data_IF_815012637767
#
_entry.id   IF_815012637767
#
_cell.length_a   1.000
_cell.length_b   1.000
_cell.length_c   1.000
_cell.angle_alpha   90.00
_cell.angle_beta   90.00
_cell.angle_gamma   90.00
#
_symmetry.space_group_name_H-M   'P 1'
#
loop_
_entity.id
_entity.type
_entity.pdbx_description
1 polymer ?
#
# COMPACT_ATOMS: atom_id res chain seq x y z
N UNK A 1 4.31 12.70 4.02
CA UNK A 1 3.71 13.94 2.90
C UNK A 1 4.84 14.36 1.76
N UNK A 2 4.63 13.16 0.48
CA UNK A 2 5.84 13.66 -0.43
C UNK A 2 4.84 14.33 -1.02
N UNK A 3 5.29 16.07 -1.09
CA UNK A 3 4.72 16.90 -1.92
C UNK A 3 5.74 16.78 -3.44
N UNK A 4 5.75 16.36 -4.64
CA UNK A 4 6.27 15.98 -5.87
C UNK A 4 7.05 17.01 -5.86
N UNK A 5 7.98 17.91 -6.05
CA UNK A 5 8.67 19.08 -6.54
C UNK A 5 8.98 18.73 -8.41
N UNK A 6 7.54 19.52 -8.21
CA UNK A 6 6.92 20.12 -9.28
C UNK A 6 7.15 21.38 -8.88
N UNK A 7 7.78 21.76 -8.37
CA UNK A 7 8.53 23.38 -7.90
C UNK A 7 8.99 23.93 -9.61
N UNK A 8 8.04 23.70 -10.16
CA UNK A 8 8.38 24.54 -11.64
C UNK A 8 8.28 25.99 -11.32
N UNK A 9 9.25 26.66 -10.77
CA UNK A 9 9.61 28.32 -10.50
C UNK A 9 8.83 28.55 -11.38
N UNK A 10 8.05 29.74 -10.26
CA UNK A 10 8.08 31.21 -10.79
C UNK A 10 9.16 31.72 -9.54
N UNK A 11 9.73 32.55 -10.62
CA UNK A 11 10.53 33.51 -10.33
C UNK A 11 11.05 34.37 -8.58
N UNK A 12 11.11 33.18 -7.72
CA UNK A 12 11.04 33.57 -6.38
C UNK A 12 11.79 32.53 -5.56
N UNK A 13 12.93 32.86 -5.43
CA UNK A 13 14.38 31.66 -4.61
C UNK A 13 14.32 30.50 -4.44
N UNK A 14 15.88 30.50 -5.10
CA UNK A 14 16.97 29.26 -5.06
C UNK A 14 16.46 28.93 -3.39
N UNK A 15 16.86 27.16 -3.39
CA UNK A 15 16.47 26.65 -2.66
C UNK A 15 17.39 25.40 -2.21
N UNK A 16 17.75 25.22 -1.20
CA UNK A 16 18.65 24.15 -0.73
C UNK A 16 17.78 23.41 0.11
N UNK A 17 17.58 21.48 -0.72
CA UNK A 17 17.13 20.97 0.24
C UNK A 17 18.01 20.03 0.53
N UNK A 18 18.48 19.63 2.16
CA UNK A 18 19.48 18.31 2.22
C UNK A 18 18.21 16.99 2.13
N UNK A 19 18.24 16.16 1.61
CA UNK A 19 17.03 14.97 1.81
C UNK A 19 18.34 13.83 2.48
N UNK A 20 17.51 13.17 3.17
CA UNK A 20 17.79 12.41 3.93
C UNK A 20 18.90 12.29 4.87
N UNK A 21 18.92 12.55 6.22
CA UNK A 21 19.65 11.83 7.07
C UNK A 21 19.54 10.38 7.51
N UNK A 22 19.31 9.16 7.59
CA UNK A 22 18.92 7.93 8.26
C UNK A 22 20.25 8.60 9.27
N UNK A 23 19.41 7.92 10.33
CA UNK A 23 19.73 7.60 11.98
C UNK A 23 20.26 6.52 12.07
N UNK A 24 21.78 6.36 12.38
CA UNK A 24 22.11 4.46 12.73
C UNK A 24 22.25 4.38 13.99
N UNK A 25 21.74 3.61 14.82
CA UNK A 25 21.58 3.32 16.29
C UNK A 25 22.96 2.39 15.78
N UNK A 26 24.25 1.98 16.90
CA UNK A 26 24.78 1.07 17.10
C UNK A 26 24.30 -0.19 17.10
N UNK A 27 24.07 -1.05 16.28
CA UNK A 27 23.06 -2.36 15.83
C UNK A 27 23.87 -3.26 17.11
N UNK A 28 23.30 -3.61 18.20
CA UNK A 28 23.28 -5.31 18.84
C UNK A 28 23.25 -6.35 17.90
N UNK A 29 24.22 -6.91 17.51
CA UNK A 29 24.08 -8.37 16.64
C UNK A 29 24.37 -9.04 18.32
N UNK A 30 23.70 -9.79 18.34
CA UNK A 30 23.74 -10.86 19.23
C UNK A 30 24.02 -12.64 18.25
N UNK A 31 25.41 -12.98 18.11
CA UNK A 31 25.70 -13.85 18.05
C UNK A 31 25.06 -15.15 19.12
N UNK A 32 24.25 -16.24 18.26
CA UNK A 32 23.46 -17.41 19.15
C UNK A 32 24.72 -18.05 20.46
N UNK A 33 25.34 -17.07 21.47
CA UNK A 33 25.58 -17.91 22.25
C UNK A 33 25.12 -17.06 23.39
N UNK A 34 24.59 -17.80 24.43
CA UNK A 34 23.83 -17.47 25.82
C UNK A 34 25.03 -16.61 26.89
N UNK A 35 25.50 -15.43 26.34
CA UNK A 35 25.87 -14.53 27.32
C UNK A 35 24.89 -13.23 27.23
N UNK A 36 24.68 -12.55 28.18
CA UNK A 36 23.76 -11.60 28.79
C UNK A 36 24.85 -10.56 28.49
N UNK A 37 25.23 -10.11 27.51
CA UNK A 37 25.49 -8.32 27.54
C UNK A 37 24.53 -7.23 27.64
N UNK A 38 25.09 -6.69 28.65
CA UNK A 38 24.55 -5.83 29.13
C UNK A 38 24.78 -4.13 27.95
N UNK A 39 23.37 -4.29 27.17
CA UNK A 39 23.86 -3.37 25.78
C UNK A 39 23.84 -1.80 26.73
N UNK A 40 25.44 -1.31 26.11
CA UNK A 40 25.15 -0.26 26.75
C UNK A 40 24.85 1.19 25.68
N UNK A 41 24.37 0.65 24.36
CA UNK A 41 24.00 1.93 23.44
C UNK A 41 22.71 1.24 22.95
N UNK A 42 21.70 1.71 22.38
CA UNK A 42 20.69 1.55 21.18
C UNK A 42 19.29 0.33 22.21
N UNK A 43 18.20 0.37 21.67
CA UNK A 43 17.06 0.00 21.87
C UNK A 43 17.23 -1.09 21.07
N UNK A 44 16.23 -2.52 21.46
CA UNK A 44 16.24 -3.52 20.98
C UNK A 44 15.33 -3.44 19.88
N UNK A 45 15.50 -3.85 18.83
CA UNK A 45 14.73 -4.06 17.54
C UNK A 45 13.49 -5.57 17.83
N UNK A 46 12.50 -4.93 17.46
CA UNK A 46 11.51 -5.85 17.82
C UNK A 46 10.60 -6.00 18.83
N UNK A 47 11.40 -4.78 19.62
CA UNK A 47 10.33 -4.48 21.09
C UNK A 47 9.53 -3.21 20.75
N UNK A 48 7.91 -3.62 21.34
CA UNK A 48 7.18 -2.56 21.32
C UNK A 48 7.36 -1.50 21.72
N UNK A 49 8.64 -0.85 22.33
CA UNK A 49 8.49 0.21 22.98
C UNK A 49 9.69 0.83 22.14
N UNK A 50 10.33 0.11 21.53
CA UNK A 50 11.58 0.76 20.69
C UNK A 50 11.27 1.95 19.76
N UNK A 51 10.58 2.27 18.91
CA UNK A 51 9.84 3.21 18.24
C UNK A 51 9.03 4.18 18.93
N UNK A 52 8.18 4.15 19.99
CA UNK A 52 8.28 5.17 20.94
C UNK A 52 9.28 5.72 21.52
N UNK A 53 10.35 5.43 21.98
CA UNK A 53 11.60 5.97 22.48
C UNK A 53 12.24 6.75 21.85
N UNK A 54 12.38 6.42 20.27
CA UNK A 54 13.25 6.89 19.22
C UNK A 54 11.97 8.06 18.88
N UNK A 55 10.63 8.28 18.95
CA UNK A 55 10.29 9.46 18.51
C UNK A 55 10.20 10.10 19.73
N UNK A 56 10.41 10.15 20.79
CA UNK A 56 10.75 10.96 22.02
C UNK A 56 12.24 11.78 21.85
N UNK A 57 13.24 10.91 21.33
CA UNK A 57 14.30 11.58 21.05
C UNK A 57 14.64 12.67 19.81
N UNK A 58 13.53 12.30 18.61
CA UNK A 58 13.58 12.60 17.24
C UNK A 58 12.86 13.90 17.76
N UNK A 59 11.98 13.93 18.77
CA UNK A 59 11.10 15.32 19.50
C UNK A 59 12.28 16.22 19.89
N UNK A 60 13.01 15.74 20.63
CA UNK A 60 14.68 17.15 20.86
C UNK A 60 14.69 17.73 19.65
N UNK A 61 14.93 16.95 18.47
CA UNK A 61 15.40 17.80 16.79
C UNK A 61 14.42 18.64 16.86
N UNK A 62 13.48 18.11 16.88
CA UNK A 62 12.18 19.41 16.12
C UNK A 62 11.98 20.27 17.19
N UNK A 63 12.04 20.29 18.29
CA UNK A 63 12.70 21.32 19.08
C UNK A 63 13.26 22.49 19.06
N UNK A 64 14.23 21.69 18.81
CA UNK A 64 15.80 22.49 18.33
C UNK A 64 15.73 22.92 17.00
N UNK A 65 15.19 22.99 15.78
CA UNK A 65 15.14 23.39 14.94
C UNK A 65 13.36 24.13 14.93
N UNK A 66 12.94 24.23 15.70
CA UNK A 66 11.85 25.43 15.76
C UNK A 66 12.13 26.05 16.46
N UNK A 67 12.80 26.14 17.49
CA UNK A 67 13.43 27.32 18.14
C UNK A 67 14.93 27.90 17.67
N UNK A 68 15.32 27.30 16.72
CA UNK A 68 16.67 27.91 15.71
C UNK A 68 15.80 28.51 14.28
N UNK A 69 14.45 28.25 14.40
CA UNK A 69 13.80 29.13 13.30
C UNK A 69 12.99 30.46 13.82
N UNK A 70 12.39 30.15 14.74
CA UNK A 70 12.04 31.64 14.98
C UNK A 70 12.97 32.67 15.75
N UNK A 71 14.07 31.91 16.09
CA UNK A 71 15.18 32.85 16.65
C UNK A 71 16.08 33.59 15.38
N UNK A 72 15.60 33.33 14.28
CA UNK A 72 16.17 33.41 12.83
C UNK A 72 17.25 32.61 12.28
N UNK A 73 18.20 31.69 13.31
CA UNK A 73 19.48 31.17 13.27
C UNK A 73 19.20 30.56 12.18
N UNK A 74 18.63 29.50 11.69
CA UNK A 74 18.23 28.47 10.95
C UNK A 74 16.36 28.99 10.09
N UNK A 75 16.67 29.22 8.78
CA UNK A 75 15.91 29.64 7.93
C UNK A 75 15.37 28.53 6.93
N UNK A 76 14.21 28.54 7.62
CA UNK A 76 13.37 27.38 6.76
C UNK A 76 12.98 28.10 5.26
N UNK A 77 12.08 27.28 4.55
CA UNK A 77 11.77 27.67 3.19
C UNK A 77 9.84 28.29 3.38
N UNK A 78 9.69 29.54 3.00
CA UNK A 78 8.67 30.21 3.14
C UNK A 78 7.65 29.62 1.80
N UNK A 79 6.33 29.63 2.10
CA UNK A 79 5.83 28.93 0.84
C UNK A 79 4.83 30.43 0.59
N UNK A 80 4.35 30.55 -0.71
CA UNK A 80 3.86 31.79 -0.95
C UNK A 80 2.71 31.96 -0.59
N UNK A 81 2.03 33.29 -0.52
CA UNK A 81 0.93 33.69 0.10
C UNK A 81 0.55 33.85 1.85
N UNK A 82 1.64 34.18 2.01
CA UNK A 82 1.99 33.75 3.55
C UNK A 82 1.40 32.71 4.25
N UNK A 83 2.11 31.18 3.49
CA UNK A 83 1.97 30.13 3.62
C UNK A 83 2.87 29.47 4.79
N UNK A 84 2.45 28.46 5.27
CA UNK A 84 3.72 28.21 6.55
C UNK A 84 4.83 28.00 5.68
N UNK A 85 5.80 28.01 6.87
CA UNK A 85 7.65 27.74 6.75
C UNK A 85 7.61 26.33 7.00
N UNK A 86 8.61 26.14 6.11
CA UNK A 86 8.80 24.62 6.20
C UNK A 86 9.77 24.07 6.22
N UNK A 87 10.33 23.90 7.50
CA UNK A 87 12.16 23.57 7.70
C UNK A 87 12.62 22.30 7.97
N UNK A 88 12.02 21.63 7.88
CA UNK A 88 12.56 19.87 8.31
C UNK A 88 11.15 19.54 8.24
N UNK A 89 10.98 18.06 7.62
CA UNK A 89 9.53 16.75 7.42
C UNK A 89 10.69 15.35 8.21
N UNK A 90 10.34 14.63 9.26
CA UNK A 90 10.70 13.89 9.67
C UNK A 90 9.86 12.21 9.67
N UNK A 91 10.46 11.19 9.40
CA UNK A 91 9.63 10.36 9.38
C UNK A 91 10.26 9.29 9.87
N UNK A 92 10.18 8.73 11.23
CA UNK A 92 11.36 7.79 11.83
C UNK A 92 12.29 8.35 11.99
N UNK A 93 13.80 7.33 11.07
CA UNK A 93 14.72 7.71 11.06
C UNK A 93 15.50 8.57 9.70
N UNK A 94 14.49 8.85 8.80
CA UNK A 94 14.63 9.73 7.81
C UNK A 94 13.87 10.67 7.83
N UNK A 95 14.89 11.92 8.07
CA UNK A 95 14.93 13.17 7.94
C UNK A 95 14.85 14.26 6.58
N UNK A 96 14.12 15.12 6.46
CA UNK A 96 14.57 15.67 5.06
C UNK A 96 14.84 17.30 5.91
N UNK A 97 15.70 18.13 5.31
CA UNK A 97 15.82 19.61 6.19
C UNK A 97 15.59 20.25 4.73
N UNK A 98 14.75 21.72 4.49
CA UNK A 98 14.41 22.67 3.78
C UNK A 98 14.78 23.62 4.40
N UNK A 99 15.81 24.38 3.49
CA UNK A 99 16.42 26.06 4.31
C UNK A 99 16.57 26.81 3.26
N UNK A 100 16.85 27.99 3.20
CA UNK A 100 17.82 29.10 2.66
C UNK A 100 19.35 28.58 1.99
N UNK A 101 19.71 29.21 0.42
CA UNK A 101 21.06 28.78 0.69
C UNK A 101 22.16 29.19 1.34
N UNK A 102 21.78 30.02 2.52
CA UNK A 102 23.11 30.93 3.15
C UNK A 102 23.81 29.82 3.63
N UNK A 103 25.08 29.88 3.59
CA UNK A 103 26.13 29.48 3.63
C UNK A 103 26.39 29.37 5.49
N UNK A 104 25.35 30.55 6.23
CA UNK A 104 25.79 30.49 7.76
C UNK A 104 24.25 29.95 7.92
N UNK A 105 23.04 29.49 7.44
CA UNK A 105 21.94 29.09 7.39
C UNK A 105 22.98 27.49 7.70
N UNK A 106 23.40 26.94 6.85
CA UNK A 106 24.17 25.77 6.39
C UNK A 106 24.82 25.42 7.92
N UNK A 107 25.54 26.15 7.97
CA UNK A 107 26.49 25.95 9.41
C UNK A 107 26.07 26.00 10.97
N UNK A 108 25.07 26.78 10.81
CA UNK A 108 24.14 26.78 11.50
C UNK A 108 23.07 25.20 11.90
N UNK A 109 22.74 24.77 11.01
CA UNK A 109 21.88 23.38 10.84
C UNK A 109 23.46 22.50 11.38
N UNK A 110 24.05 22.62 10.79
CA UNK A 110 25.77 21.63 11.02
C UNK A 110 25.58 21.46 12.70
N UNK A 111 25.98 22.66 12.98
CA UNK A 111 25.72 23.08 14.22
C UNK A 111 24.89 22.38 15.41
N UNK A 112 23.50 22.94 14.62
CA UNK A 112 22.51 22.03 15.73
C UNK A 112 22.35 20.43 15.69
N UNK A 113 22.77 19.77 14.54
CA UNK A 113 22.71 18.50 14.20
C UNK A 113 24.06 17.49 15.07
N UNK A 114 24.92 18.45 15.24
CA UNK A 114 25.91 18.10 16.14
C UNK A 114 25.64 17.85 17.66
N UNK A 115 25.24 19.29 17.83
CA UNK A 115 24.66 19.31 19.43
C UNK A 115 23.48 18.17 20.12
N UNK A 116 22.71 17.60 19.03
CA UNK A 116 21.57 16.56 18.62
C UNK A 116 22.59 15.74 18.66
N UNK A 117 23.30 15.09 17.83
CA UNK A 117 24.47 13.94 18.23
C UNK A 117 24.77 13.51 19.25
N UNK A 118 25.27 14.76 20.07
CA UNK A 118 26.11 14.39 21.50
C UNK A 118 25.02 14.80 22.31
N UNK A 119 23.74 15.23 22.58
CA UNK A 119 22.85 14.68 23.19
C UNK A 119 22.06 13.45 23.04
N UNK A 120 21.96 13.00 21.94
CA UNK A 120 20.87 11.88 22.00
C UNK A 120 21.70 10.35 21.99
N UNK A 121 22.84 10.90 21.67
CA UNK A 121 23.84 9.52 20.83
C UNK A 121 23.69 8.80 20.06
N UNK A 122 22.52 9.82 18.72
CA UNK A 122 22.46 9.47 17.39
C UNK A 122 23.06 10.27 16.58
N UNK A 123 24.27 8.94 15.88
CA UNK A 123 24.93 9.39 14.74
C UNK A 123 24.51 9.66 13.33
N UNK A 124 24.39 10.83 12.84
CA UNK A 124 23.91 10.93 11.13
C UNK A 124 24.93 9.88 10.23
N UNK A 125 24.17 9.23 9.71
CA UNK A 125 24.71 8.86 8.30
C UNK A 125 24.94 9.60 7.29
N UNK A 126 26.27 10.18 7.28
CA UNK A 126 26.56 11.26 5.88
C UNK A 126 26.48 10.89 4.51
N UNK A 127 26.72 9.09 4.60
CA UNK A 127 27.17 8.51 3.78
C UNK A 127 26.14 8.01 2.39
N UNK A 128 24.63 8.14 3.28
CA UNK A 128 23.35 7.75 2.83
C UNK A 128 22.87 9.21 2.79
N UNK A 129 23.66 10.51 3.10
CA UNK A 129 22.79 11.52 3.33
C UNK A 129 23.15 12.23 1.84
N UNK A 130 22.00 13.41 1.56
CA UNK A 130 22.04 13.59 0.03
C UNK A 130 21.60 15.22 -0.28
N UNK A 131 22.59 16.02 -0.71
CA UNK A 131 21.88 17.50 -1.23
C UNK A 131 21.49 17.68 -2.16
N UNK A 132 20.66 18.29 -2.46
CA UNK A 132 19.95 18.95 -3.44
C UNK A 132 19.60 20.43 -3.66
N UNK A 133 19.93 20.97 -5.49
CA UNK A 133 19.64 22.34 -5.12
C UNK A 133 18.79 22.39 -5.90
N UNK A 134 17.82 23.33 -5.69
CA UNK A 134 16.85 23.83 -6.66
C UNK A 134 16.96 25.05 -6.78
N UNK A 135 17.04 25.47 -8.01
CA UNK A 135 17.37 26.57 -9.14
C UNK A 135 18.79 27.47 -8.66
N UNK A 136 19.81 26.36 -8.04
CA UNK A 136 20.90 27.18 -7.40
C UNK A 136 22.14 26.15 -8.18
N UNK A 137 23.02 27.47 -8.76
CA UNK A 137 24.10 26.64 -9.12
C UNK A 137 25.08 25.61 -9.04
N UNK A 138 25.35 24.88 -9.66
CA UNK A 138 26.26 23.82 -9.16
C UNK A 138 27.40 24.07 -8.02
N UNK A 139 28.52 25.01 -8.58
CA UNK A 139 29.55 25.52 -7.66
C UNK A 139 29.44 25.92 -6.10
N UNK A 140 28.16 26.55 -6.39
CA UNK A 140 27.35 27.02 -4.35
C UNK A 140 26.79 25.93 -3.98
N UNK A 141 26.44 24.78 -4.48
CA UNK A 141 25.95 22.95 -4.26
C UNK A 141 27.28 23.03 -3.67
N UNK A 142 27.78 22.48 -4.75
CA UNK A 142 29.26 21.58 -3.97
C UNK A 142 29.93 22.71 -3.23
N UNK A 143 30.10 23.41 -2.39
CA UNK A 143 30.46 24.40 -1.50
C UNK A 143 29.97 24.08 -0.42
N UNK A 144 28.49 23.66 -0.08
CA UNK A 144 27.43 23.44 0.90
C UNK A 144 27.61 21.98 0.87
N UNK A 145 27.88 20.66 -0.02
CA UNK A 145 27.71 19.81 0.41
C UNK A 145 29.25 19.29 0.69
N UNK A 146 30.49 20.27 0.54
CA UNK A 146 31.42 19.81 1.31
C UNK A 146 31.41 20.23 2.74
N UNK A 147 30.50 21.61 3.15
CA UNK A 147 30.56 21.72 4.47
C UNK A 147 29.43 20.78 5.30
N UNK A 148 28.50 19.68 4.64
CA UNK A 148 28.14 18.97 5.21
C UNK A 148 29.01 17.69 5.08
N UNK A 149 29.67 17.39 4.44
CA UNK A 149 30.91 16.42 3.92
C UNK A 149 29.55 15.06 3.50
N UNK A 150 28.68 15.49 3.02
CA UNK A 150 27.84 14.70 2.03
C UNK A 150 27.29 15.00 0.45
N UNK A 151 27.08 13.55 -0.36
CA UNK A 151 27.02 13.87 -1.57
C UNK A 151 25.99 14.58 -2.58
N UNK A 152 25.94 15.17 -3.43
CA UNK A 152 25.38 15.95 -4.19
C UNK A 152 24.55 14.96 -4.84
N UNK A 153 22.65 14.96 -4.75
CA UNK A 153 22.03 13.83 -4.99
C UNK A 153 21.54 14.77 -6.98
N UNK A 154 20.90 14.12 -7.54
CA UNK A 154 19.91 14.35 -8.97
C UNK A 154 18.81 14.02 -8.55
N UNK A 155 17.64 14.44 -9.56
CA UNK A 155 16.36 13.81 -9.60
C UNK A 155 16.14 13.33 -10.93
N UNK A 156 15.46 12.46 -10.54
CA UNK A 156 14.88 11.76 -9.98
C UNK A 156 15.39 10.95 -8.97
N UNK A 157 14.91 11.01 -8.02
CA UNK A 157 15.21 10.38 -6.62
C UNK A 157 14.21 9.59 -5.53
N UNK A 158 14.28 8.26 -5.06
CA UNK A 158 13.42 7.92 -4.01
C UNK A 158 13.22 8.28 -2.43
N UNK A 159 12.67 8.87 -2.03
CA UNK A 159 12.02 8.74 -0.73
C UNK A 159 10.70 8.10 -0.35
N UNK A 160 10.86 7.25 0.90
CA UNK A 160 10.08 6.51 1.55
C UNK A 160 9.39 5.80 0.45
N UNK A 161 10.49 5.49 -0.33
CA UNK A 161 10.33 4.21 -1.19
C UNK A 161 8.89 5.10 -2.60
N UNK A 162 9.00 6.20 -2.62
CA UNK A 162 8.09 6.65 -3.73
C UNK A 162 9.13 8.19 -4.55
N UNK A 163 9.14 8.12 -6.14
CA UNK A 163 9.83 8.49 -6.51
C UNK A 163 9.77 10.36 -6.41
N UNK A 164 10.59 10.33 -6.17
CA UNK A 164 10.00 12.65 -5.73
C UNK A 164 11.14 13.08 -7.33
N UNK A 165 10.52 14.00 -8.15
CA UNK A 165 10.70 14.53 -9.46
C UNK A 165 10.63 14.20 -10.47
N UNK A 166 10.27 12.47 -10.20
CA UNK A 166 9.68 12.30 -11.87
C UNK A 166 8.37 12.21 -11.72
N UNK A 167 8.16 12.22 -13.36
CA UNK A 167 6.74 13.02 -14.03
C UNK A 167 5.94 11.56 -13.86
N UNK A 168 5.26 11.00 -12.85
CA UNK A 168 4.62 9.28 -12.62
C UNK A 168 3.32 9.44 -13.77
N UNK A 169 2.97 10.98 -14.58
CA UNK A 169 2.33 10.60 -15.88
C UNK A 169 2.75 9.59 -16.71
N UNK A 170 4.37 9.53 -17.00
CA UNK A 170 5.08 9.17 -17.98
C UNK A 170 5.42 7.48 -17.70
N UNK A 171 4.87 6.58 -18.46
CA UNK A 171 4.75 5.44 -18.61
C UNK A 171 6.09 4.75 -18.47
N UNK A 172 7.27 4.89 -18.67
CA UNK A 172 8.25 4.74 -18.68
C UNK A 172 9.14 4.96 -16.77
N UNK A 173 8.35 5.77 -16.09
CA UNK A 173 8.49 6.07 -14.77
C UNK A 173 7.79 4.73 -14.08
N UNK A 174 6.96 3.81 -14.41
CA UNK A 174 6.48 3.03 -13.48
C UNK A 174 7.13 2.00 -13.63
N UNK A 175 8.28 1.71 -14.96
CA UNK A 175 8.98 0.36 -14.78
C UNK A 175 9.38 -0.29 -13.74
N UNK A 176 10.17 0.33 -13.01
CA UNK A 176 10.48 -0.10 -11.37
C UNK A 176 9.41 -0.32 -10.67
N UNK A 177 8.25 0.19 -10.50
CA UNK A 177 7.08 -0.37 -10.02
C UNK A 177 6.48 -1.48 -10.50
N UNK A 178 6.92 -1.38 -11.79
CA UNK A 178 5.73 -2.88 -12.58
C UNK A 178 6.97 -3.63 -12.23
N UNK A 179 8.02 -3.65 -11.83
CA UNK A 179 9.13 -4.89 -11.36
C UNK A 179 9.20 -5.25 -10.55
N UNK A 180 9.11 -4.62 -9.24
CA UNK A 180 8.47 -4.76 -8.15
C UNK A 180 7.12 -5.76 -7.89
N UNK A 181 6.68 -5.53 -8.60
CA UNK A 181 5.04 -6.17 -8.76
C UNK A 181 5.38 -7.29 -8.91
N UNK A 182 5.91 -7.81 -10.58
CA UNK A 182 6.27 -8.87 -10.98
C UNK A 182 7.24 -10.18 -10.06
N UNK A 183 8.62 -9.17 -9.12
CA UNK A 183 9.43 -9.96 -8.16
C UNK A 183 8.68 -10.42 -6.86
N UNK A 184 7.59 -9.46 -6.63
CA UNK A 184 6.32 -9.83 -5.72
C UNK A 184 6.07 -11.37 -5.76
N UNK A 185 4.91 -11.36 -6.92
CA UNK A 185 4.56 -12.25 -7.46
C UNK A 185 5.11 -13.42 -7.89
N UNK A 186 6.39 -13.86 -8.26
CA UNK A 186 7.61 -14.40 -8.51
C UNK A 186 7.96 -15.55 -7.60
N UNK A 187 8.21 -14.84 -6.52
CA UNK A 187 8.19 -15.44 -5.35
C UNK A 187 7.18 -16.51 -4.85
N UNK A 188 5.90 -16.67 -5.19
CA UNK A 188 5.07 -17.51 -5.31
C UNK A 188 4.30 -18.34 -6.34
N UNK A 189 4.86 -19.51 -6.66
CA UNK A 189 4.32 -20.52 -7.29
C UNK A 189 2.92 -20.63 -7.69
N UNK A 190 2.62 -19.87 -8.23
CA UNK A 190 0.94 -19.97 -8.33
C UNK A 190 0.15 -21.69 -8.42
N UNK A 191 1.16 -22.02 -9.37
CA UNK A 191 0.75 -23.65 -9.75
C UNK A 191 0.05 -24.39 -8.35
N UNK A 192 0.91 -23.62 -7.74
CA UNK A 192 1.24 -24.78 -6.20
C UNK A 192 -0.03 -24.00 -5.43
N UNK A 193 -0.72 -23.18 -5.51
CA UNK A 193 -1.81 -22.46 -4.66
C UNK A 193 -3.33 -23.01 -5.24
N UNK A 194 -4.17 -23.11 -3.98
CA UNK A 194 -5.06 -23.12 -4.44
C UNK A 194 -6.09 -22.32 -4.62
N UNK A 195 -7.49 -21.96 -5.25
CA UNK A 195 -8.28 -20.68 -6.08
C UNK A 195 -8.22 -20.09 -4.70
N UNK A 196 -8.68 -20.43 -3.54
CA UNK A 196 -8.73 -19.12 -2.65
C UNK A 196 -7.68 -19.05 -2.18
N UNK A 197 -6.42 -19.47 -2.09
CA UNK A 197 -5.03 -19.24 -1.99
C UNK A 197 -4.64 -18.08 -2.59
N UNK A 198 -4.66 -18.36 -4.18
CA UNK A 198 -4.15 -17.50 -5.48
C UNK A 198 -5.01 -15.77 -5.10
N UNK A 199 -6.27 -16.01 -4.80
CA UNK A 199 -7.37 -15.15 -4.73
C UNK A 199 -6.96 -14.43 -2.89
N UNK A 200 -6.61 -14.70 -2.15
CA UNK A 200 -6.09 -14.17 -1.22
C UNK A 200 -4.98 -13.23 -1.26
N UNK A 201 -4.03 -13.81 -1.98
CA UNK A 201 -2.59 -13.42 -2.01
C UNK A 201 -2.52 -11.81 -2.93
N UNK A 202 -3.69 -12.30 -4.12
CA UNK A 202 -4.26 -11.11 -4.85
C UNK A 202 -4.41 -10.06 -4.06
N UNK A 203 -5.54 -10.10 -3.34
CA UNK A 203 -6.10 -9.25 -2.11
C UNK A 203 -4.90 -8.73 -1.61
N UNK A 204 -4.14 -9.75 -0.84
CA UNK A 204 -3.35 -9.34 0.85
C UNK A 204 -2.42 -8.56 -0.60
N UNK A 205 -1.49 -9.12 -1.22
CA UNK A 205 0.04 -8.54 -1.81
C UNK A 205 -0.28 -7.64 -3.06
N UNK A 206 -1.33 -7.82 -3.60
CA UNK A 206 -1.44 -6.59 -4.81
C UNK A 206 -2.30 -5.40 -4.84
N UNK A 207 -3.07 -5.67 -3.77
CA UNK A 207 -4.18 -4.17 -3.52
C UNK A 207 -3.38 -3.66 -2.11
N UNK A 208 -2.26 -4.21 -2.03
CA UNK A 208 -1.46 -2.93 -0.78
C UNK A 208 -0.47 -2.32 -1.02
N UNK A 209 0.20 -2.86 -2.38
CA UNK A 209 1.58 -2.34 -3.14
C UNK A 209 0.94 -1.34 -4.14
N UNK A 210 -0.38 -1.91 -4.61
CA UNK A 210 -0.91 -0.70 -5.30
C UNK A 210 -1.84 0.71 -4.84
N UNK A 211 -1.89 0.34 -3.74
CA UNK A 211 -2.75 1.18 -2.57
C UNK A 211 -1.34 2.31 -1.94
N UNK A 212 -0.12 1.66 -1.96
CA UNK A 212 0.61 2.67 -1.91
C UNK A 212 1.07 3.72 -2.55
N UNK A 213 1.42 3.31 -4.21
CA UNK A 213 1.85 4.12 -5.44
C UNK A 213 0.69 4.97 -5.66
N UNK A 214 -0.43 4.04 -5.79
CA UNK A 214 -1.59 4.80 -6.54
C UNK A 214 -2.67 5.99 -4.89
N UNK A 215 -2.25 5.60 -3.82
CA UNK A 215 -2.61 6.85 -3.50
C UNK A 215 -1.98 8.45 -3.41
N UNK A 216 -0.82 8.64 -4.04
CA UNK A 216 -0.43 9.83 -4.60
C UNK A 216 -0.41 9.86 -6.01
N UNK A 217 -0.22 8.95 -6.80
CA UNK A 217 0.10 9.14 -8.29
C UNK A 217 -1.15 9.09 -8.95
N UNK A 218 -1.30 9.13 -10.09
CA UNK A 218 -2.47 8.68 -11.16
C UNK A 218 -1.79 8.01 -11.65
N UNK A 219 -2.21 6.68 -12.66
CA UNK A 219 -1.38 5.70 -13.01
C UNK A 219 -1.68 5.61 -14.55
N UNK A 220 -1.27 6.01 -15.34
CA UNK A 220 -1.76 5.95 -16.72
C UNK A 220 -2.48 4.86 -17.32
N UNK A 221 -3.10 4.80 -18.12
CA UNK A 221 -4.42 3.66 -18.28
C UNK A 221 -3.55 2.71 -18.98
N UNK A 222 -2.60 2.53 -19.61
CA UNK A 222 -1.70 1.68 -20.05
C UNK A 222 -0.87 0.81 -18.59
N UNK A 223 -0.48 1.55 -18.08
CA UNK A 223 0.41 1.11 -16.75
C UNK A 223 -0.84 -0.06 -15.70
N UNK A 224 -1.96 0.91 -15.76
CA UNK A 224 -3.09 -0.27 -14.70
C UNK A 224 -3.66 -1.16 -15.81
N UNK A 225 -3.51 -0.96 -17.31
CA UNK A 225 -3.88 -2.19 -17.92
C UNK A 225 -2.82 -3.60 -17.30
N UNK A 226 -1.38 -3.07 -17.43
CA UNK A 226 0.08 -3.82 -17.15
C UNK A 226 -0.29 -4.87 -16.18
N UNK A 227 -0.37 -4.00 -15.04
CA UNK A 227 -0.64 -4.50 -13.65
C UNK A 227 -2.27 -5.26 -13.70
N UNK A 228 -3.06 -4.67 -14.36
CA UNK A 228 -4.15 -6.12 -14.49
C UNK A 228 -4.07 -7.23 -15.41
N UNK A 229 -3.07 -7.27 -15.99
CA UNK A 229 -2.71 -8.38 -16.70
C UNK A 229 -1.72 -9.35 -15.78
N UNK A 230 -0.76 -8.34 -14.93
CA UNK A 230 -0.44 -9.51 -14.17
C UNK A 230 -1.11 -10.01 -13.05
N UNK A 231 -1.62 -9.08 -12.67
CA UNK A 231 -2.73 -9.69 -11.79
C UNK A 231 -3.92 -11.32 -12.05
N UNK A 232 -4.44 -10.92 -13.46
CA UNK A 232 -4.76 -11.58 -14.32
C UNK A 232 -3.86 -13.17 -14.13
N UNK A 233 -2.71 -12.88 -15.15
CA UNK A 233 -1.74 -13.85 -14.81
C UNK A 233 -1.58 -14.64 -13.89
N UNK A 234 -1.81 -14.21 -12.93
CA UNK A 234 -0.73 -14.54 -11.50
C UNK A 234 -2.13 -15.54 -11.12
N UNK A 235 -3.55 -15.61 -11.17
CA UNK A 235 -4.72 -15.61 -10.88
C UNK A 235 -4.88 -16.97 -11.78
N UNK A 236 -5.02 -16.59 -13.09
CA UNK A 236 -5.04 -17.60 -14.22
C UNK A 236 -6.14 -17.29 -14.82
N UNK A 237 -6.49 -17.23 -16.30
CA UNK A 237 -7.03 -16.96 -17.25
C UNK A 237 -8.42 -17.47 -17.58
N UNK A 238 -9.15 -16.79 -16.16
CA UNK A 238 -10.32 -16.99 -15.96
C UNK A 238 -11.26 -15.76 -16.02
N UNK A 239 -12.27 -15.61 -16.47
CA UNK A 239 -13.30 -14.26 -16.37
C UNK A 239 -12.59 -13.03 -15.23
N UNK A 240 -12.17 -12.21 -15.59
CA UNK A 240 -11.16 -11.56 -14.70
C UNK A 240 -12.17 -10.11 -14.26
N UNK A 241 -13.36 -10.11 -15.26
CA UNK A 241 -14.40 -8.63 -14.95
C UNK A 241 -15.38 -9.44 -14.04
N UNK A 242 -15.69 -10.45 -13.86
CA UNK A 242 -16.40 -11.01 -13.12
C UNK A 242 -15.58 -11.21 -11.13
N UNK A 243 -14.23 -12.03 -11.33
CA UNK A 243 -13.00 -11.82 -10.53
C UNK A 243 -13.25 -10.58 -9.62
N UNK A 244 -13.06 -9.33 -10.42
CA UNK A 244 -12.88 -7.93 -9.76
C UNK A 244 -14.55 -7.36 -9.36
N UNK A 245 -15.55 -7.88 -9.94
CA UNK A 245 -16.80 -7.07 -9.29
C UNK A 245 -17.19 -7.30 -8.19
N UNK A 246 -18.05 -6.87 -7.47
CA UNK A 246 -18.35 -6.64 -6.16
C UNK A 246 -19.59 -8.06 -5.28
N UNK A 247 -18.82 -8.75 -4.39
CA UNK A 247 -19.17 -9.69 -3.82
C UNK A 247 -21.37 -9.97 -4.13
N UNK A 248 -21.75 -8.74 -4.01
CA UNK A 248 -23.15 -8.22 -3.77
C UNK A 248 -23.92 -8.43 -5.86
N UNK A 249 -22.97 -8.67 -6.31
CA UNK A 249 -22.99 -8.81 -7.70
C UNK A 249 -22.77 -10.38 -8.33
N UNK A 250 -22.47 -10.57 -7.53
CA UNK A 250 -21.82 -12.19 -8.19
C UNK A 250 -20.32 -12.25 -8.02
N UNK A 251 -19.53 -11.59 -8.01
CA UNK A 251 -18.24 -11.47 -8.15
C UNK A 251 -17.37 -11.57 -6.96
N UNK A 252 -16.14 -11.50 -7.26
CA UNK A 252 -15.01 -11.96 -5.72
C UNK A 252 -14.88 -10.81 -4.92
N UNK A 253 -14.84 -9.33 -5.74
CA UNK A 253 -14.73 -8.44 -4.80
C UNK A 253 -13.44 -8.07 -4.62
N UNK A 254 -12.28 -8.24 -5.88
CA UNK A 254 -11.03 -8.25 -5.52
C UNK A 254 -10.89 -6.90 -6.28
N UNK A 255 -12.15 -6.08 -7.11
CA UNK A 255 -11.85 -4.84 -7.23
C UNK A 255 -11.04 -4.33 -8.32
N UNK A 256 -11.41 -3.45 -9.04
CA UNK A 256 -10.59 -3.08 -10.68
C UNK A 256 -9.12 -2.04 -10.21
N UNK A 257 -8.08 -1.95 -10.41
CA UNK A 257 -7.49 -1.06 -10.11
C UNK A 257 -7.20 0.28 -10.10
N UNK A 258 -7.75 0.81 -11.60
CA UNK A 258 -8.55 1.58 -11.95
C UNK A 258 -9.52 2.20 -11.28
N UNK A 259 -10.59 1.65 -10.71
CA UNK A 259 -11.36 2.54 -9.49
C UNK A 259 -10.31 2.85 -8.29
N UNK A 260 -9.91 1.54 -7.58
CA UNK A 260 -8.70 1.80 -7.24
C UNK A 260 -8.08 3.10 -7.04
N UNK A 261 -7.36 3.32 -7.81
CA UNK A 261 -6.33 4.67 -8.29
C UNK A 261 -7.39 5.79 -8.21
N UNK A 262 -8.64 6.09 -8.87
CA UNK A 262 -9.50 7.19 -8.93
C UNK A 262 -9.99 7.56 -7.30
N UNK A 263 -10.46 6.28 -6.38
CA UNK A 263 -10.94 6.18 -5.24
C UNK A 263 -10.00 6.86 -4.37
N UNK A 264 -8.46 6.48 -4.20
CA UNK A 264 -7.20 6.49 -3.33
C UNK A 264 -7.21 8.48 -3.43
N UNK A 265 -7.12 8.77 -4.81
CA UNK A 265 -7.24 10.22 -5.04
C UNK A 265 -8.06 10.59 -4.46
N UNK A 266 -9.72 10.22 -4.80
CA UNK A 266 -10.76 10.44 -3.95
C UNK A 266 -10.72 10.93 -2.68
N UNK A 267 -9.90 10.39 -1.74
CA UNK A 267 -9.64 10.78 -0.87
C UNK A 267 -8.62 11.78 -0.19
N UNK A 268 -8.17 12.04 -0.74
CA UNK A 268 -6.89 13.48 -0.48
C UNK A 268 -7.69 14.50 -1.02
N UNK A 269 -8.67 14.29 -1.93
CA UNK A 269 -9.65 15.45 -1.96
C UNK A 269 -10.34 15.55 -0.83
N UNK A 270 -11.45 14.44 -0.53
CA UNK A 270 -11.86 14.72 0.74
C UNK A 270 -11.06 15.05 2.11
N UNK A 271 -9.95 14.40 2.09
CA UNK A 271 -9.05 15.38 3.35
C UNK A 271 -8.70 16.43 3.07
N UNK A 272 -8.87 16.99 2.38
CA UNK A 272 -7.92 18.44 1.60
C UNK A 272 -9.26 19.17 2.75
N UNK A 273 -10.61 19.11 1.86
CA UNK A 273 -12.00 19.51 3.02
C UNK A 273 -12.44 19.51 4.43
N UNK A 274 -12.34 18.02 4.41
CA UNK A 274 -12.20 17.68 5.90
C UNK A 274 -10.74 18.04 7.21
N UNK A 275 -9.89 18.13 6.60
CA UNK A 275 -9.06 18.65 7.45
C UNK A 275 -7.88 20.17 7.04
N UNK A 276 -8.91 21.24 7.07
CA UNK A 276 -8.42 22.45 5.99
C UNK A 276 -7.17 22.78 6.77
N UNK A 277 -6.83 22.39 8.20
CA UNK A 277 -5.94 23.64 8.55
C UNK A 277 -4.35 22.62 8.88
N UNK A 278 -4.60 21.41 8.62
CA UNK A 278 -3.40 20.60 8.65
C UNK A 278 -2.11 21.12 7.44
N UNK A 279 -1.29 21.03 7.95
CA UNK A 279 0.00 21.36 7.48
C UNK A 279 -0.14 20.64 6.05
N UNK A 280 -0.40 19.89 5.63
CA UNK A 280 -0.10 19.93 3.99
C UNK A 280 -1.44 20.37 3.15
N UNK A 281 -2.73 20.48 3.82
CA UNK A 281 -3.44 21.59 3.21
C UNK A 281 -2.98 22.61 2.71
N UNK A 282 -2.33 23.03 4.35
CA UNK A 282 -2.28 24.98 4.41
C UNK A 282 -0.89 25.20 3.35
N UNK A 283 -0.37 23.88 2.91
CA UNK A 283 1.05 24.00 2.10
C UNK A 283 0.15 23.95 0.49
N UNK A 284 -0.63 23.43 0.16
CA UNK A 284 -1.61 23.16 -0.78
C UNK A 284 -2.43 24.47 -1.53
N UNK A 285 -3.06 24.56 -0.11
CA UNK A 285 -3.84 26.43 -0.78
C UNK A 285 -2.43 27.39 -0.72
N UNK A 286 -1.49 27.25 0.03
CA UNK A 286 0.04 28.34 -0.08
C UNK A 286 0.12 28.07 -1.54
N UNK A 287 0.25 26.79 -2.44
CA UNK A 287 0.98 27.39 -3.53
C UNK A 287 0.05 26.55 -5.08
N UNK A 288 -1.33 26.45 -4.50
CA UNK A 288 -2.63 26.51 -5.49
C UNK A 288 -4.03 27.58 -5.18
N UNK A 289 -4.20 27.90 -4.41
CA UNK A 289 -4.96 29.06 -3.60
C UNK A 289 -5.94 27.94 -2.79
N UNK A 290 -6.47 28.99 -1.85
CA UNK A 290 -7.30 28.44 -1.16
C UNK A 290 -8.34 27.53 -1.23
N UNK A 291 -8.52 27.02 -2.96
CA UNK A 291 -9.52 26.50 -2.91
C UNK A 291 -8.84 25.11 -3.47
N UNK A 292 -7.59 24.99 -3.28
CA UNK A 292 -6.50 24.49 -3.94
C UNK A 292 -6.69 23.91 -5.43
N UNK A 293 -6.78 25.19 -5.95
CA UNK A 293 -7.19 25.21 -7.65
C UNK A 293 -7.72 24.39 -7.92
N UNK A 294 -9.63 24.02 -7.70
CA UNK A 294 -10.00 22.89 -8.22
C UNK A 294 -11.00 24.10 -8.98
N UNK A 295 -11.53 25.41 -8.57
CA UNK A 295 -12.08 26.13 -9.44
C UNK A 295 -11.27 26.82 -10.76
N UNK A 296 -10.06 26.94 -10.81
CA UNK A 296 -9.37 27.53 -11.28
C UNK A 296 -9.53 26.53 -13.08
N UNK A 297 -9.27 27.30 -14.14
CA UNK A 297 -8.54 26.55 -15.44
C UNK A 297 -7.25 25.55 -14.91
N UNK A 298 -7.51 24.07 -15.65
CA UNK A 298 -6.20 23.38 -15.45
C UNK A 298 -5.50 23.48 -16.73
N UNK A 299 -3.87 24.70 -16.13
CA UNK A 299 -3.37 24.71 -17.63
C UNK A 299 -2.15 23.71 -17.41
N UNK A 300 -1.50 23.02 -18.84
CA UNK A 300 -0.35 22.04 -18.70
C UNK A 300 0.17 21.75 -18.17
N UNK A 301 0.63 23.14 -17.56
CA UNK A 301 2.21 23.30 -16.01
C UNK A 301 1.22 22.26 -14.36
N UNK A 302 0.42 22.42 -14.34
CA UNK A 302 -1.07 22.10 -13.20
C UNK A 302 -0.73 20.85 -13.62
N UNK A 303 -1.14 20.26 -14.90
CA UNK A 303 -1.72 18.99 -15.34
C UNK A 303 -0.36 17.66 -14.75
N UNK A 304 1.00 18.59 -14.70
CA UNK A 304 2.12 17.43 -14.32
C UNK A 304 2.32 17.41 -12.90
N UNK A 305 1.38 18.00 -12.04
CA UNK A 305 1.66 18.20 -10.30
C UNK A 305 0.91 17.04 -9.95
N UNK A 306 0.88 16.54 -9.16
CA UNK A 306 0.60 15.18 -8.37
C UNK A 306 -1.11 15.99 -7.82
N UNK A 307 -0.80 16.73 -7.02
CA UNK A 307 -2.25 17.40 -6.42
C UNK A 307 -2.74 18.21 -8.05
N UNK A 308 -2.20 19.19 -8.81
CA UNK A 308 -2.98 19.31 -9.53
C UNK A 308 -3.76 18.16 -10.43
N UNK A 309 -3.40 17.28 -10.92
CA UNK A 309 -4.35 15.51 -10.75
C UNK A 309 -5.20 15.31 -9.82
N UNK A 310 -5.15 15.26 -8.86
CA UNK A 310 -5.82 14.86 -7.34
C UNK A 310 -6.91 16.09 -7.68
N UNK A 311 -6.25 17.32 -7.74
CA UNK A 311 -7.68 18.33 -7.88
C UNK A 311 -8.61 18.39 -9.26
N UNK A 312 -8.00 17.83 -10.34
CA UNK A 312 -8.93 17.45 -11.30
C UNK A 312 -9.77 16.66 -11.45
N UNK A 313 -9.96 15.35 -10.36
CA UNK A 313 -10.14 14.67 -9.99
C UNK A 313 -11.56 14.17 -10.59
N UNK A 314 -12.88 15.23 -10.35
CA UNK A 314 -13.80 15.68 -10.34
C UNK A 314 -14.43 15.74 -12.24
N UNK A 315 -13.70 16.06 -13.05
CA UNK A 315 -13.64 16.39 -14.40
C UNK A 315 -12.82 15.05 -15.26
N UNK A 316 -12.29 13.86 -14.38
CA UNK A 316 -11.83 12.77 -14.93
C UNK A 316 -13.12 11.55 -14.36
N UNK A 317 -14.15 12.00 -13.45
CA UNK A 317 -14.41 11.22 -13.01
C UNK A 317 -16.07 11.18 -14.00
N UNK A 318 -16.59 12.80 -14.32
CA UNK A 318 -17.85 13.30 -15.09
C UNK A 318 -17.57 11.77 -16.13
N UNK A 319 -16.21 11.74 -17.01
CA UNK A 319 -16.01 11.25 -18.03
C UNK A 319 -16.39 9.42 -18.13
N UNK A 320 -16.52 9.25 -16.85
CA UNK A 320 -16.71 7.78 -16.14
C UNK A 320 -18.37 7.50 -15.98
N UNK A 321 -19.02 9.05 -15.97
CA UNK A 321 -19.92 9.14 -15.63
C UNK A 321 -20.51 9.16 -14.35
N UNK A 322 -19.34 9.58 -13.46
CA UNK A 322 -19.47 9.76 -11.86
C UNK A 322 -19.37 11.25 -11.82
N UNK A 323 -20.78 11.42 -11.11
CA UNK A 323 -21.13 13.01 -10.71
C UNK A 323 -20.17 13.32 -9.14
N UNK A 324 -19.03 13.17 -8.83
CA UNK A 324 -18.19 13.03 -8.01
C UNK A 324 -18.67 14.30 -6.84
N UNK A 325 -18.61 15.41 -7.34
CA UNK A 325 -19.27 16.43 -6.05
C UNK A 325 -20.85 16.20 -5.55
N UNK A 326 -21.45 15.72 -6.70
CA UNK A 326 -23.04 15.39 -5.89
C UNK A 326 -22.73 14.36 -4.90
N UNK A 327 -21.62 13.96 -4.42
CA UNK A 327 -21.87 13.26 -3.38
C UNK A 327 -21.06 13.72 -1.82
N UNK A 328 -20.70 14.85 -2.10
CA UNK A 328 -20.48 15.55 -1.03
C UNK A 328 -21.29 16.58 -0.88
N UNK A 329 -21.95 16.36 -0.05
CA UNK A 329 -22.82 17.24 1.09
C UNK A 329 -22.06 18.18 2.01
N UNK A 330 -22.19 19.48 1.92
CA UNK A 330 -21.88 19.99 3.09
C UNK A 330 -23.07 20.95 3.90
N UNK A 331 -23.38 20.52 5.42
CA UNK A 331 -24.04 21.23 6.10
C UNK A 331 -23.51 22.12 7.24
N UNK A 332 -24.41 23.10 7.45
CA UNK A 332 -23.96 24.08 8.35
C UNK A 332 -24.75 23.25 9.55
N UNK A 333 -23.46 23.16 10.53
CA UNK A 333 -23.78 22.96 12.19
C UNK A 333 -24.91 24.10 12.82
N UNK A 334 -24.85 23.33 14.46
CA UNK A 334 -25.73 24.78 14.51
C UNK A 334 -24.67 25.50 15.31
N UNK A 335 -23.24 24.95 15.48
CA UNK A 335 -22.29 26.14 16.17
C UNK A 335 -21.40 26.88 15.12
N UNK A 336 -22.32 27.26 13.92
CA UNK A 336 -21.50 28.11 12.97
C UNK A 336 -20.75 27.39 11.73
N UNK A 337 -20.92 25.82 12.24
CA UNK A 337 -19.08 25.31 11.46
C UNK A 337 -19.91 24.39 9.83
N UNK A 338 -19.07 24.24 9.33
CA UNK A 338 -19.37 23.74 7.80
C UNK A 338 -18.52 22.30 7.98
N UNK A 339 -19.91 21.01 8.09
CA UNK A 339 -19.85 19.63 8.35
C UNK A 339 -19.55 19.10 6.44
N UNK A 340 -18.50 18.42 6.25
CA UNK A 340 -18.70 17.85 5.00
C UNK A 340 -19.18 16.54 5.25
N UNK A 341 -19.97 15.77 4.44
CA UNK A 341 -20.37 14.28 4.73
C UNK A 341 -20.62 13.62 3.35
N UNK A 342 -20.23 12.51 3.25
CA UNK A 342 -20.18 11.81 2.22
C UNK A 342 -21.34 10.69 1.61
N UNK A 343 -21.98 10.71 0.89
CA UNK A 343 -23.72 10.30 0.83
C UNK A 343 -23.37 8.74 0.14
N UNK A 344 -22.13 8.48 -0.37
CA UNK A 344 -21.68 7.05 -0.63
C UNK A 344 -21.51 6.08 0.32
N UNK A 345 -21.87 6.72 1.55
CA UNK A 345 -21.39 5.87 2.98
C UNK A 345 -21.98 5.85 3.87
N UNK A 346 -22.87 5.46 4.79
CA UNK A 346 -24.16 5.19 5.64
C UNK A 346 -23.65 6.45 6.95
N UNK A 347 -22.06 6.42 6.92
CA UNK A 347 -21.58 6.74 8.32
C UNK A 347 -21.16 8.27 7.76
N UNK A 348 -21.75 8.88 6.63
CA UNK A 348 -21.27 10.06 5.67
C UNK A 348 -19.82 10.35 5.68
N UNK A 349 -18.72 9.24 6.35
CA UNK A 349 -17.31 9.39 6.21
C UNK A 349 -16.93 8.87 4.66
N UNK A 350 -15.65 9.33 4.25
CA UNK A 350 -15.66 8.81 2.96
C UNK A 350 -14.62 7.36 2.81
N UNK A 351 -15.37 6.73 2.76
CA UNK A 351 -14.31 4.94 2.91
C UNK A 351 -13.94 5.10 1.44
N UNK A 352 -12.28 4.46 1.10
CA UNK A 352 -12.22 4.01 -0.07
C UNK A 352 -12.70 2.74 -0.71
N UNK A 353 -13.54 2.07 0.02
CA UNK A 353 -14.54 0.94 -0.53
C UNK A 353 -15.72 1.72 -1.32
N UNK A 354 -16.15 2.59 -1.08
CA UNK A 354 -17.28 3.47 -1.12
C UNK A 354 -17.64 3.81 -2.79
N UNK A 355 -16.41 4.82 -3.01
CA UNK A 355 -16.30 4.96 -4.59
C UNK A 355 -15.85 3.85 -5.50
N UNK A 356 -14.80 3.52 -5.13
CA UNK A 356 -14.43 2.33 -5.88
C UNK A 356 -15.65 0.90 -6.41
N UNK A 357 -16.19 0.89 -5.51
CA UNK A 357 -17.20 0.04 -5.57
C UNK A 357 -18.38 0.77 -6.09
N UNK A 358 -18.94 1.98 -6.54
CA UNK A 358 -19.36 2.84 -7.11
C UNK A 358 -18.81 2.72 -8.76
N UNK A 359 -17.93 3.14 -9.07
CA UNK A 359 -16.98 3.10 -10.27
C UNK A 359 -17.03 1.73 -10.84
N UNK A 360 -16.79 0.29 -9.85
CA UNK A 360 -16.72 -0.56 -10.31
C UNK A 360 -18.46 -1.13 -10.43
N UNK A 361 -19.12 -0.57 -9.93
CA UNK A 361 -20.29 -1.24 -10.54
C UNK A 361 -21.28 -0.44 -11.62
N UNK A 362 -20.36 0.57 -11.94
CA UNK A 362 -20.94 1.20 -13.37
C UNK A 362 -19.81 0.51 -14.72
N UNK A 363 -19.15 -0.32 -14.22
CA UNK A 363 -18.45 -0.53 -15.09
C UNK A 363 -17.86 -2.10 -15.61
N UNK A 364 -18.43 -2.72 -14.44
CA UNK A 364 -18.36 -4.11 -14.62
C UNK A 364 -19.27 -4.80 -14.45
N UNK A 365 -19.31 -6.13 -14.89
CA UNK A 365 -20.78 -6.71 -15.44
C UNK A 365 -21.46 -7.29 -13.79
N UNK A 366 -22.34 -7.76 -13.98
CA UNK A 366 -23.83 -7.98 -13.30
C UNK A 366 -23.98 -9.72 -13.25
N UNK A 367 -24.06 -10.40 -12.81
CA UNK A 367 -24.43 -11.82 -12.60
C UNK A 367 -25.13 -12.29 -11.20
N UNK A 368 -26.47 -12.54 -11.83
CA UNK A 368 -27.21 -13.28 -11.17
C UNK A 368 -27.02 -14.12 -9.95
N UNK A 369 -25.90 -15.52 -10.43
CA UNK A 369 -25.11 -16.77 -9.96
C UNK A 369 -24.29 -15.93 -8.98
N UNK A 370 -24.74 -15.88 -7.70
CA UNK A 370 -24.01 -15.37 -6.69
C UNK A 370 -22.89 -16.62 -6.41
N UNK A 371 -20.92 -16.18 -6.87
CA UNK A 371 -20.16 -16.56 -6.11
C UNK A 371 -20.38 -17.10 -4.47
N UNK A 372 -20.42 -18.27 -4.06
CA UNK A 372 -20.66 -18.27 -2.61
C UNK A 372 -19.24 -18.33 -1.91
N UNK A 373 -18.59 -17.67 -1.31
CA UNK A 373 -17.22 -17.87 -0.26
C UNK A 373 -17.86 -18.46 0.73
N UNK A 374 -16.74 -19.71 0.77
CA UNK A 374 -16.74 -20.88 2.06
C UNK A 374 -15.63 -20.83 2.77
N UNK A 375 -15.20 -19.85 4.14
CA UNK A 375 -14.14 -19.55 4.88
C UNK A 375 -13.60 -21.62 4.64
N UNK A 376 -14.63 -22.78 4.76
CA UNK A 376 -14.12 -23.95 4.72
C UNK A 376 -13.59 -24.49 3.69
N UNK A 377 -14.06 -24.16 2.29
CA UNK A 377 -14.19 -24.75 0.85
C UNK A 377 -13.78 -23.79 -0.50
N UNK A 378 -13.43 -22.63 0.31
CA UNK A 378 -13.34 -21.49 -0.52
C UNK A 378 -14.77 -20.89 -2.03
N UNK A 379 -14.38 -20.76 -3.06
CA UNK A 379 -15.10 -19.71 -3.80
C UNK A 379 -16.14 -21.17 -4.74
N UNK A 380 -17.08 -21.26 -4.62
CA UNK A 380 -18.02 -22.40 -5.22
C UNK A 380 -18.76 -21.24 -6.07
N UNK A 381 -19.27 -22.04 -7.29
CA UNK A 381 -21.04 -21.11 -8.01
C UNK A 381 -21.67 -21.81 -7.69
N UNK A 382 -21.77 -22.89 -6.70
CA UNK A 382 -22.73 -23.22 -6.22
C UNK A 382 -22.93 -23.78 -5.02
N UNK A 383 -24.67 -23.89 -3.94
CA UNK A 383 -24.40 -24.85 -2.92
C UNK A 383 -24.49 -26.62 -3.40
N UNK A 384 -24.04 -26.58 -4.39
CA UNK A 384 -23.28 -28.31 -4.74
C UNK A 384 -22.18 -28.65 -4.95
N UNK A 385 -21.55 -29.52 -4.67
CA UNK A 385 -20.18 -30.09 -4.80
C UNK A 385 -19.53 -30.20 -6.29
N UNK A 386 -18.97 -29.39 -6.33
CA UNK A 386 -18.23 -29.15 -7.62
C UNK A 386 -17.64 -30.44 -8.76
N UNK A 387 -17.69 -31.93 -7.98
CA UNK A 387 -17.42 -32.54 -8.17
C UNK A 387 -18.33 -34.33 -9.02
N UNK A 388 -19.46 -33.67 -8.14
CA UNK A 388 -20.58 -34.58 -8.32
C UNK A 388 -21.76 -33.81 -8.78
N UNK A 389 -22.04 -32.07 -8.18
CA UNK A 389 -23.31 -31.25 -8.85
C UNK A 389 -24.74 -31.76 -8.52
N UNK A 390 -24.74 -33.33 -7.07
CA UNK A 390 -26.03 -33.66 -7.07
C UNK A 390 -26.05 -33.46 -5.74
N UNK A 391 -25.15 -33.19 -4.76
CA UNK A 391 -25.22 -33.16 -3.46
C UNK A 391 -24.90 -32.14 -2.75
N UNK A 392 -24.88 -31.53 -1.56
CA UNK A 392 -24.68 -30.23 -0.86
C UNK A 392 -22.82 -30.59 -0.64
N UNK A 393 -22.35 -29.05 -0.96
CA UNK A 393 -20.73 -29.38 -0.58
C UNK A 393 -20.85 -29.00 1.23
N UNK A 394 -19.84 -30.16 1.77
CA UNK A 394 -19.99 -30.61 2.86
C UNK A 394 -18.44 -30.77 3.13
N UNK A 395 -17.53 -30.76 4.61
CA UNK A 395 -16.67 -30.96 4.33
C UNK A 395 -16.72 -32.91 4.68
N UNK A 396 -17.57 -33.64 5.60
CA UNK A 396 -17.80 -35.09 5.00
C UNK A 396 -18.39 -35.43 3.84
N UNK A 397 -19.23 -34.68 3.25
CA UNK A 397 -19.58 -34.70 1.49
C UNK A 397 -17.85 -34.94 0.61
N UNK A 398 -16.81 -33.93 0.67
CA UNK A 398 -16.31 -33.70 -0.42
C UNK A 398 -15.01 -35.06 0.10
N UNK A 399 -14.92 -35.11 1.14
CA UNK A 399 -13.53 -36.01 1.88
C UNK A 399 -13.76 -37.32 1.74
N UNK A 400 -14.90 -37.58 2.49
CA UNK A 400 -15.81 -39.00 2.41
C UNK A 400 -16.91 -39.29 1.54
N UNK A 401 -18.03 -38.70 1.96
CA UNK A 401 -19.47 -38.78 1.01
C UNK A 401 -19.36 -39.35 -0.86
N UNK A 402 -18.48 -38.15 -0.97
CA UNK A 402 -18.81 -37.97 -2.84
C UNK A 402 -18.26 -39.20 -3.13
N UNK A 403 -18.94 -39.10 -4.41
CA UNK A 403 -18.38 -40.26 -5.37
C UNK A 403 -16.40 -40.72 -5.52
N UNK A 404 -16.35 -39.86 -6.47
CA UNK A 404 -15.59 -39.18 -6.80
C UNK A 404 -14.26 -39.71 -5.36
N UNK A 405 -14.44 -39.44 -4.15
CA UNK A 405 -13.71 -39.49 -2.75
C UNK A 405 -13.81 -40.85 -2.56
N UNK A 406 -15.53 -41.47 -2.25
CA UNK A 406 -15.25 -42.97 -2.21
C UNK A 406 -14.15 -43.58 -2.74
N UNK A 407 -14.19 -43.39 -4.17
CA UNK A 407 -13.06 -44.12 -5.30
C UNK A 407 -11.55 -43.91 -4.80
N UNK A 408 -11.39 -42.88 -4.54
CA UNK A 408 -9.79 -42.33 -3.96
C UNK A 408 -9.89 -43.29 -2.38
N UNK A 409 -10.54 -43.10 -1.72
CA UNK A 409 -11.00 -43.35 -0.51
C UNK A 409 -10.81 -45.14 -0.50
N UNK A 410 -11.32 -46.07 -1.59
CA UNK A 410 -11.28 -47.67 -1.42
C UNK A 410 -9.79 -47.98 -0.98
N UNK A 411 -8.80 -46.34 -1.52
CA UNK A 411 -7.10 -46.90 -1.31
C UNK A 411 -6.92 -46.87 0.62
N UNK A 412 -7.86 -46.42 1.38
CA UNK A 412 -7.91 -46.53 2.11
C UNK A 412 -7.69 -47.55 3.18
N UNK A 413 -8.64 -48.61 2.63
CA UNK A 413 -8.69 -50.11 2.65
C UNK A 413 -6.97 -50.24 2.69
N UNK A 414 -5.74 -50.26 2.37
CA UNK A 414 -4.64 -50.35 2.76
C UNK A 414 -4.22 -49.77 3.57
N UNK A 415 -4.92 -49.04 4.75
CA UNK A 415 -4.70 -48.50 6.27
C UNK A 415 -5.46 -48.82 7.13
N UNK A 416 -6.37 -49.51 6.46
CA UNK A 416 -7.70 -50.17 7.43
C UNK A 416 -8.44 -48.80 8.24
N UNK A 417 -9.36 -47.78 7.55
CA UNK A 417 -9.51 -46.80 7.82
C UNK A 417 -10.48 -46.93 7.17
N UNK A 418 -11.73 -46.71 8.10
CA UNK A 418 -13.22 -46.23 7.15
C UNK A 418 -13.76 -44.97 8.04
N UNK A 419 -13.26 -44.06 7.69
CA UNK A 419 -13.83 -42.67 8.47
C UNK A 419 -14.88 -42.20 8.36
N UNK A 420 -15.98 -41.96 8.98
CA UNK A 420 -17.14 -41.20 8.84
C UNK A 420 -17.30 -39.66 8.86
N UNK A 421 -16.33 -39.17 9.05
CA UNK A 421 -16.28 -37.83 8.72
C UNK A 421 -14.36 -37.21 8.48
N UNK A 422 -14.47 -36.38 8.47
CA UNK A 422 -13.29 -35.51 8.26
C UNK A 422 -12.60 -35.12 9.23
N UNK A 423 -13.37 -35.22 10.41
CA UNK A 423 -12.15 -34.85 11.91
C UNK A 423 -11.76 -36.48 12.30
N UNK A 424 -12.32 -37.01 12.30
CA UNK A 424 -12.13 -38.70 12.65
C UNK A 424 -10.67 -38.92 11.81
N UNK A 425 -10.79 -38.44 10.17
CA UNK A 425 -9.21 -38.46 9.67
C UNK A 425 -7.87 -37.54 9.82
N UNK A 426 -8.45 -36.61 10.67
CA UNK A 426 -7.52 -35.76 11.09
C UNK A 426 -6.82 -36.28 12.47
N UNK A 427 -8.03 -36.23 13.05
CA UNK A 427 -8.05 -36.68 15.15
C UNK A 427 -7.47 -38.90 15.28
N UNK A 428 -6.36 -38.29 13.57
CA UNK A 428 -6.02 -40.22 13.81
C UNK A 428 -5.07 -40.56 14.97
N UNK A 429 -5.34 -40.37 16.56
CA UNK A 429 -3.89 -40.48 17.35
C UNK A 429 -4.85 -41.86 17.72
N UNK A 430 -6.20 -41.71 17.58
CA UNK A 430 -6.43 -43.40 18.26
C UNK A 430 -7.09 -44.64 17.25
N UNK A 431 -7.18 -44.31 16.05
CA UNK A 431 -7.12 -45.37 14.66
C UNK A 431 -6.25 -46.32 14.88
N UNK A 432 -4.82 -45.67 14.73
CA UNK A 432 -3.62 -46.35 14.33
C UNK A 432 -2.65 -47.00 15.11
N UNK A 433 -2.40 -48.41 15.49
CA UNK A 433 -1.97 -49.18 16.42
C UNK A 433 -0.42 -49.06 15.58
N UNK A 434 0.66 -48.99 16.57
CA UNK A 434 1.68 -49.13 16.25
C UNK A 434 3.03 -47.78 16.75
N UNK A 435 4.00 -48.12 16.65
CA UNK A 435 5.29 -47.39 16.64
C UNK A 435 5.25 -46.00 16.48
N UNK A 436 6.45 -44.84 17.37
CA UNK A 436 5.41 -42.92 17.08
C UNK A 436 6.12 -42.46 15.75
N UNK A 437 6.81 -43.42 15.04
CA UNK A 437 7.65 -43.39 13.94
C UNK A 437 6.13 -43.80 12.23
N UNK A 438 5.57 -44.59 13.05
CA UNK A 438 4.72 -45.12 11.39
C UNK A 438 3.56 -44.53 11.91
N UNK A 439 3.02 -43.83 12.79
CA UNK A 439 1.56 -42.85 13.33
C UNK A 439 2.42 -41.27 12.30
N UNK A 440 3.01 -41.13 12.71
CA UNK A 440 3.69 -39.85 11.87
C UNK A 440 3.87 -40.00 10.09
N UNK A 441 4.47 -41.02 9.61
CA UNK A 441 4.15 -41.61 8.56
C UNK A 441 2.80 -41.54 7.73
N UNK A 442 1.98 -42.44 8.64
CA UNK A 442 0.39 -42.51 8.39
C UNK A 442 -0.32 -40.96 8.02
N UNK A 443 -0.37 -40.11 9.31
CA UNK A 443 -0.60 -38.91 9.31
C UNK A 443 -0.21 -38.32 7.83
N UNK A 444 1.21 -38.04 7.59
CA UNK A 444 1.52 -37.59 6.41
C UNK A 444 1.29 -37.73 5.11
N UNK A 445 0.14 -39.44 4.69
CA UNK A 445 0.07 -39.98 3.88
C UNK A 445 -1.55 -39.33 3.82
N UNK A 446 -1.94 -39.27 4.92
CA UNK A 446 -3.24 -39.11 4.88
C UNK A 446 -3.63 -37.33 4.72
N UNK A 447 -3.04 -36.60 5.17
CA UNK A 447 -2.64 -35.58 4.62
C UNK A 447 -2.17 -34.58 3.01
N UNK A 448 -1.13 -35.62 2.28
CA UNK A 448 -1.53 -35.96 1.13
C UNK A 448 -2.70 -36.22 0.67
N UNK A 449 -3.05 -36.89 0.90
CA UNK A 449 -4.49 -37.49 0.29
C UNK A 449 -5.69 -36.83 0.21
N UNK A 450 -5.95 -35.84 1.37
CA UNK A 450 -6.89 -34.83 1.30
C UNK A 450 -6.52 -33.79 0.78
N UNK A 451 -5.06 -33.51 0.55
CA UNK A 451 -4.57 -32.32 -0.05
C UNK A 451 -4.37 -32.83 -1.44
N UNK A 452 -4.93 -34.00 -1.83
CA UNK A 452 -4.82 -34.35 -3.67
C UNK A 452 -6.42 -34.33 -3.82
N UNK A 453 -7.79 -34.69 -2.93
CA UNK A 453 -8.77 -34.80 -3.26
C UNK A 453 -9.39 -33.30 -3.02
N UNK A 454 -8.58 -32.74 -2.40
CA UNK A 454 -8.83 -31.30 -2.49
C UNK A 454 -8.18 -30.31 -3.76
N UNK A 455 -7.18 -30.69 -4.38
CA UNK A 455 -6.46 -30.28 -5.38
C UNK A 455 -7.56 -30.55 -6.44
N UNK A 456 -7.95 -31.74 -6.63
CA UNK A 456 -9.19 -32.43 -7.63
C UNK A 456 -9.92 -31.52 -7.65
N UNK A 457 -10.92 -30.87 -6.57
CA UNK A 457 -12.03 -30.33 -6.28
C UNK A 457 -11.75 -28.92 -6.76
N UNK A 458 -10.39 -28.28 -6.22
CA UNK A 458 -10.30 -26.90 -7.15
C UNK A 458 -10.10 -26.99 -8.35
N UNK A 459 -10.20 -27.93 -8.94
CA UNK A 459 -9.34 -28.03 -10.53
C UNK A 459 -10.73 -28.18 -11.34
N UNK A 460 -11.88 -29.14 -10.54
CA UNK A 460 -13.14 -28.90 -11.18
C UNK A 460 -13.92 -27.50 -11.32
N UNK A 461 -13.68 -26.87 -9.94
CA UNK A 461 -13.92 -25.68 -9.84
C UNK A 461 -13.71 -24.94 -11.05
N UNK A 462 -12.54 -24.58 -10.96
CA UNK A 462 -11.71 -23.79 -11.74
C UNK A 462 -12.18 -23.94 -13.70
N UNK A 463 -12.28 -25.33 -13.63
CA UNK A 463 -13.00 -25.65 -14.98
C UNK A 463 -14.65 -24.75 -14.99
N UNK A 464 -15.32 -24.96 -14.00
CA UNK A 464 -16.81 -24.32 -14.19
C UNK A 464 -16.24 -23.32 -14.14
N UNK A 465 -15.66 -22.40 -13.71
CA UNK A 465 -15.50 -21.33 -13.74
C UNK A 465 -15.25 -20.29 -14.90
N UNK A 466 -14.03 -20.67 -15.81
CA UNK A 466 -13.84 -20.77 -16.96
C UNK A 466 -15.23 -20.80 -17.93
N UNK A 467 -15.85 -22.21 -17.56
CA UNK A 467 -16.86 -22.41 -18.40
C UNK A 467 -17.91 -21.30 -18.23
N UNK A 468 -18.54 -20.65 -17.05
CA UNK A 468 -18.99 -19.36 -16.76
C UNK A 468 -18.87 -18.23 -17.36
N UNK A 469 -17.48 -18.14 -17.27
CA UNK A 469 -16.90 -16.77 -17.96
C UNK A 469 -16.89 -16.98 -19.20
N UNK A 470 -17.02 -17.73 -20.09
CA UNK A 470 -16.78 -18.30 -21.58
C UNK A 470 -18.48 -18.17 -22.12
N UNK A 471 -19.70 -18.27 -20.91
CA UNK A 471 -21.35 -18.29 -21.77
C UNK A 471 -21.60 -17.03 -20.95
N UNK A 472 -21.44 -15.78 -20.75
CA UNK A 472 -21.78 -14.83 -20.55
C UNK A 472 -20.88 -13.22 -21.50
#
# INVERSE_FOLDING_TARGET
MVVSPTFTCGPYTPTITMATSSYEFPRCRMDAKRKKRKGKRGVRQGDPLSPFLFIIAAEELHVALELAKEKGVFKGIQLPHRGPIISHLQYADDVTFMGSRSLESTKNLIRILRCFELSSGLTINMSKSKLYGFGVQNCELELVARSFNCSIGSLPFSYLGLPVGASMARESNWKPIIEKFQAKLSRWKASTLSFGGRLTLCKAVLSSLSSFYFSIYKAPARVIKILERIRMRFFGEVAWDMILAAKQRGGLGVGSLKAQNLDLLGKWWWRFRHQPESIWALVIKAIHGLDGGVSRPMTAKRRSSCWGTIAGLPKMLEKEQVHFLNYFRNTLNVDGTYKWSWSLDPLGEYSVSSLRNHIDNLALPHSNERWIWNPLFGISSSDLCPMFLEAPETIDHIFVGCQISKEVCSWWRLLDLSPNSCQELLDCKNLLGGHQRLKVVQKAIILVFLWVIWRFRDSFEYKLLIKIGTSI
#
